data_IF_154970509977
#
_entry.id   IF_154970509977
#
_cell.length_a   1.000
_cell.length_b   1.000
_cell.length_c   1.000
_cell.angle_alpha   90.00
_cell.angle_beta   90.00
_cell.angle_gamma   90.00
#
_symmetry.space_group_name_H-M   'P 1'
#
loop_
_entity.id
_entity.type
_entity.pdbx_description
1 polymer ?
#
# COMPACT_ATOMS: atom_id res chain seq x y z
N UNK A 1 -77.29 -27.19 -19.32
CA UNK A 1 -75.69 -27.69 -19.18
C UNK A 1 -75.03 -27.22 -20.51
N UNK A 2 -75.22 -27.53 -21.77
CA UNK A 2 -74.38 -27.33 -22.95
C UNK A 2 -74.41 -25.72 -23.65
N UNK A 3 -75.70 -25.12 -22.89
CA UNK A 3 -75.41 -23.27 -23.33
C UNK A 3 -74.71 -22.71 -22.57
N UNK A 4 -74.01 -23.35 -20.97
CA UNK A 4 -73.47 -22.35 -20.09
C UNK A 4 -72.02 -23.10 -20.45
N UNK A 5 -71.70 -24.05 -21.05
CA UNK A 5 -70.07 -24.54 -21.22
C UNK A 5 -69.94 -24.32 -22.48
N UNK A 6 -70.71 -23.56 -23.69
CA UNK A 6 -70.76 -23.02 -24.93
C UNK A 6 -70.10 -21.36 -24.38
N UNK A 7 -70.74 -20.75 -23.98
CA UNK A 7 -70.70 -19.37 -23.27
C UNK A 7 -69.26 -19.42 -21.92
N UNK A 8 -68.98 -20.13 -21.40
CA UNK A 8 -67.82 -20.48 -20.90
C UNK A 8 -66.73 -21.03 -21.45
N UNK A 9 -66.30 -21.29 -22.59
CA UNK A 9 -65.85 -21.66 -23.78
C UNK A 9 -65.82 -20.09 -24.43
N UNK A 10 -66.67 -19.55 -25.13
CA UNK A 10 -66.35 -18.49 -25.96
C UNK A 10 -66.02 -17.42 -24.75
N UNK A 11 -66.14 -17.19 -23.16
CA UNK A 11 -65.35 -16.78 -23.00
C UNK A 11 -63.65 -16.34 -22.42
N UNK A 12 -63.24 -17.68 -22.12
CA UNK A 12 -62.01 -18.33 -22.38
C UNK A 12 -61.71 -18.02 -23.75
N UNK A 13 -61.86 -18.25 -24.82
CA UNK A 13 -61.36 -17.80 -25.83
C UNK A 13 -61.74 -16.10 -25.89
N UNK A 14 -61.74 -15.29 -25.26
CA UNK A 14 -61.63 -13.85 -25.35
C UNK A 14 -61.21 -13.57 -24.82
N UNK A 15 -60.98 -13.93 -23.95
CA UNK A 15 -59.85 -13.39 -22.22
C UNK A 15 -58.40 -14.33 -23.01
N UNK A 16 -58.00 -15.17 -23.38
CA UNK A 16 -57.21 -16.24 -24.41
C UNK A 16 -56.54 -15.00 -25.22
N UNK A 17 -57.37 -14.44 -26.29
CA UNK A 17 -57.57 -13.44 -27.48
C UNK A 17 -56.80 -12.12 -27.44
N UNK A 18 -57.48 -11.48 -25.62
CA UNK A 18 -56.95 -10.52 -25.28
C UNK A 18 -55.44 -10.63 -24.76
N UNK A 19 -55.66 -11.64 -24.18
CA UNK A 19 -53.98 -11.82 -23.33
C UNK A 19 -52.83 -12.01 -24.43
N UNK A 20 -53.18 -13.17 -25.66
CA UNK A 20 -52.63 -12.79 -26.34
C UNK A 20 -51.98 -11.73 -27.42
N UNK A 21 -53.43 -11.04 -27.93
CA UNK A 21 -52.91 -9.59 -28.43
C UNK A 21 -52.27 -8.50 -27.49
N UNK A 22 -52.59 -8.48 -26.13
CA UNK A 22 -51.61 -7.55 -25.49
C UNK A 22 -50.40 -7.70 -25.50
N UNK A 23 -50.00 -9.62 -25.17
CA UNK A 23 -48.79 -10.26 -25.71
C UNK A 23 -48.44 -9.28 -26.40
N UNK A 24 -48.56 -9.91 -27.71
CA UNK A 24 -48.25 -9.56 -29.11
C UNK A 24 -47.83 -8.10 -29.31
N UNK A 25 -48.98 -7.11 -28.43
CA UNK A 25 -48.64 -5.72 -28.80
C UNK A 25 -47.37 -5.30 -27.70
N UNK A 26 -47.04 -5.74 -26.70
CA UNK A 26 -46.18 -5.30 -25.72
C UNK A 26 -45.21 -6.12 -26.27
N UNK A 27 -45.18 -7.24 -26.84
CA UNK A 27 -43.72 -7.99 -27.45
C UNK A 27 -43.00 -7.13 -28.88
N UNK A 28 -44.30 -6.74 -29.43
CA UNK A 28 -43.77 -5.47 -30.72
C UNK A 28 -43.17 -4.33 -30.14
N UNK A 29 -43.44 -3.89 -28.96
CA UNK A 29 -43.10 -2.48 -28.12
C UNK A 29 -42.11 -2.39 -27.23
N UNK A 30 -41.22 -3.49 -27.29
CA UNK A 30 -39.74 -4.04 -26.12
C UNK A 30 -39.08 -3.43 -27.20
N UNK A 31 -38.15 -2.87 -26.87
CA UNK A 31 -36.81 -2.45 -27.57
C UNK A 31 -35.99 -2.61 -27.19
N UNK A 32 -35.09 -2.82 -28.02
CA UNK A 32 -33.25 -2.35 -26.92
C UNK A 32 -33.35 -1.31 -26.29
N UNK A 33 -33.90 -0.33 -26.38
CA UNK A 33 -33.62 1.01 -25.62
C UNK A 33 -34.26 0.57 -23.84
N UNK A 34 -34.26 -0.65 -23.71
CA UNK A 34 -34.39 -1.05 -22.18
C UNK A 34 -33.20 -1.73 -21.57
N UNK A 35 -32.27 -1.68 -22.54
CA UNK A 35 -31.12 -2.81 -22.15
C UNK A 35 -30.51 -1.86 -21.19
N UNK A 36 -29.72 -2.22 -20.59
CA UNK A 36 -28.67 -1.22 -19.70
C UNK A 36 -27.55 -0.56 -20.75
N UNK A 37 -27.29 0.92 -20.51
CA UNK A 37 -26.71 1.65 -21.39
C UNK A 37 -25.07 1.99 -20.94
N UNK A 38 -25.23 1.80 -19.64
CA UNK A 38 -23.84 2.80 -19.11
C UNK A 38 -22.83 1.58 -19.26
N UNK A 39 -21.75 1.66 -19.71
CA UNK A 39 -20.80 1.15 -20.29
C UNK A 39 -19.63 0.56 -19.14
N UNK A 40 -19.64 -0.27 -19.73
CA UNK A 40 -17.88 -0.80 -18.76
C UNK A 40 -16.70 -0.29 -18.86
N UNK A 41 -15.94 0.07 -18.30
CA UNK A 41 -14.47 0.79 -18.63
C UNK A 41 -13.79 0.02 -17.83
N UNK A 42 -12.15 0.25 -18.79
CA UNK A 42 -10.86 -0.61 -18.01
C UNK A 42 -9.86 0.38 -18.52
N UNK A 43 -9.34 0.79 -17.77
CA UNK A 43 -8.26 2.16 -17.44
C UNK A 43 -8.84 3.37 -18.13
N UNK A 44 -10.16 3.72 -17.82
CA UNK A 44 -10.64 4.66 -17.99
C UNK A 44 -11.30 4.45 -19.24
N UNK A 45 -10.68 3.65 -20.26
CA UNK A 45 -11.56 3.73 -21.45
C UNK A 45 -12.69 2.67 -21.54
N UNK A 46 -13.94 3.27 -22.29
CA UNK A 46 -14.99 2.53 -22.46
C UNK A 46 -14.61 1.58 -23.42
N UNK A 47 -15.36 0.16 -22.92
CA UNK A 47 -15.56 -1.21 -23.37
C UNK A 47 -16.60 -0.72 -24.18
N UNK A 48 -16.73 -1.63 -25.88
CA UNK A 48 -17.79 -2.14 -26.73
C UNK A 48 -17.99 -3.78 -25.98
N UNK A 49 -19.54 -3.47 -26.17
CA UNK A 49 -19.78 -4.92 -25.94
C UNK A 49 -19.66 -5.22 -27.58
N UNK A 50 -19.31 -6.94 -27.14
CA UNK A 50 -18.92 -7.81 -29.10
C UNK A 50 -19.74 -8.82 -28.90
N UNK A 51 -20.30 -9.19 -27.36
CA UNK A 51 -21.33 -10.05 -27.07
C UNK A 51 -22.32 -9.97 -26.25
N UNK A 52 -23.67 -10.31 -26.22
CA UNK A 52 -24.54 -10.59 -25.41
C UNK A 52 -26.03 -11.18 -25.46
N UNK A 53 -26.23 -11.92 -24.06
CA UNK A 53 -27.49 -12.49 -24.78
C UNK A 53 -28.45 -11.77 -23.12
N UNK A 54 -29.91 -11.15 -23.54
CA UNK A 54 -30.64 -10.65 -23.27
C UNK A 54 -31.98 -10.90 -23.01
N UNK A 55 -32.69 -11.27 -21.93
CA UNK A 55 -33.96 -11.52 -22.12
C UNK A 55 -34.76 -10.50 -21.04
N UNK A 56 -35.98 -9.75 -21.99
CA UNK A 56 -36.55 -8.34 -21.48
C UNK A 56 -37.75 -9.24 -21.28
N UNK A 57 -38.25 -9.49 -19.63
CA UNK A 57 -39.77 -9.51 -19.77
C UNK A 57 -41.00 -8.81 -20.25
N UNK A 58 -41.37 -9.35 -21.08
CA UNK A 58 -42.86 -8.69 -21.77
C UNK A 58 -44.10 -8.73 -21.12
N UNK A 59 -44.24 -10.15 -20.15
CA UNK A 59 -45.68 -10.46 -19.58
C UNK A 59 -44.88 -11.06 -18.21
N UNK A 60 -45.06 -10.61 -17.52
CA UNK A 60 -44.31 -11.13 -16.26
C UNK A 60 -43.54 -12.01 -16.61
N UNK A 61 -42.59 -12.97 -15.95
CA UNK A 61 -41.80 -14.31 -16.19
C UNK A 61 -42.17 -15.19 -17.25
N UNK A 62 -43.24 -14.99 -17.96
CA UNK A 62 -44.02 -16.24 -18.65
C UNK A 62 -43.58 -15.89 -20.03
N UNK A 63 -42.96 -14.52 -20.39
CA UNK A 63 -42.95 -14.05 -21.69
C UNK A 63 -41.67 -13.25 -22.06
N UNK A 64 -40.78 -13.49 -22.77
CA UNK A 64 -39.81 -12.90 -22.63
C UNK A 64 -39.04 -12.79 -24.11
N UNK A 65 -38.45 -11.17 -24.49
CA UNK A 65 -38.17 -10.79 -25.88
C UNK A 65 -36.40 -11.28 -25.70
N UNK A 66 -35.99 -12.23 -26.31
CA UNK A 66 -34.94 -12.18 -26.55
C UNK A 66 -34.02 -11.42 -27.38
N UNK A 67 -32.56 -10.98 -27.10
CA UNK A 67 -31.82 -10.72 -28.27
C UNK A 67 -30.15 -11.10 -27.83
N UNK A 68 -30.18 -11.53 -28.97
CA UNK A 68 -28.81 -12.28 -29.08
C UNK A 68 -27.58 -11.71 -30.11
N UNK A 69 -26.06 -12.08 -29.59
CA UNK A 69 -25.09 -11.67 -30.56
C UNK A 69 -24.76 -12.32 -31.37
N UNK A 70 -24.10 -12.01 -32.59
CA UNK A 70 -23.50 -13.37 -33.24
C UNK A 70 -22.00 -13.83 -32.18
N UNK A 71 -21.69 -14.92 -32.63
CA UNK A 71 -20.69 -15.98 -32.01
C UNK A 71 -19.32 -15.18 -32.12
N UNK A 72 -19.27 -14.42 -32.97
CA UNK A 72 -17.68 -14.24 -33.64
C UNK A 72 -17.51 -12.59 -32.78
N UNK A 73 -16.72 -12.48 -31.85
CA UNK A 73 -16.22 -11.62 -30.68
C UNK A 73 -14.99 -11.11 -31.65
N UNK A 74 -15.18 -9.48 -32.02
CA UNK A 74 -13.76 -8.93 -32.61
C UNK A 74 -13.28 -8.46 -31.22
N UNK A 75 -12.07 -8.22 -30.90
CA UNK A 75 -11.11 -7.53 -30.41
C UNK A 75 -10.97 -6.36 -30.46
N UNK A 76 -11.32 -5.44 -29.35
CA UNK A 76 -11.36 -3.76 -29.28
C UNK A 76 -10.09 -3.77 -29.01
N UNK A 77 -9.27 -2.50 -29.69
CA UNK A 77 -7.96 -2.34 -29.28
C UNK A 77 -7.78 -1.04 -28.56
N UNK A 78 -6.96 -0.88 -27.19
CA UNK A 78 -7.65 -0.12 -26.31
C UNK A 78 -6.09 0.79 -26.15
N UNK A 79 -4.78 -0.02 -27.34
CA UNK A 79 -3.82 0.99 -26.65
C UNK A 79 -2.75 0.47 -26.08
N UNK A 80 -1.61 1.08 -25.75
CA UNK A 80 -0.78 0.73 -24.45
C UNK A 80 -1.14 2.10 -23.39
N UNK A 81 -0.81 1.03 -22.08
CA UNK A 81 -0.58 1.59 -20.97
C UNK A 81 1.16 1.68 -20.19
N UNK A 82 0.95 3.09 -20.32
CA UNK A 82 3.33 3.19 -19.59
C UNK A 82 3.35 3.72 -18.82
N UNK A 83 2.44 4.43 -17.98
CA UNK A 83 2.24 5.18 -16.55
C UNK A 83 1.37 4.56 -15.45
N UNK A 84 -0.04 3.90 -16.01
CA UNK A 84 -0.64 3.24 -14.56
C UNK A 84 -1.03 2.12 -14.90
N UNK A 85 -1.29 1.24 -13.87
CA UNK A 85 -1.94 -0.02 -14.29
C UNK A 85 -3.31 0.45 -14.53
N UNK A 86 -4.01 -0.85 -15.78
CA UNK A 86 -5.01 -0.25 -15.84
C UNK A 86 -6.34 -0.99 -14.78
N UNK A 87 -7.41 -0.62 -14.26
CA UNK A 87 -8.32 -0.66 -13.44
C UNK A 87 -10.09 -1.02 -13.96
N UNK A 88 -10.60 -2.43 -13.91
CA UNK A 88 -11.40 -2.35 -14.28
C UNK A 88 -13.01 -1.63 -13.31
N UNK A 89 -13.47 -0.76 -14.23
CA UNK A 89 -15.14 -0.16 -13.44
C UNK A 89 -15.67 -0.97 -14.06
N UNK A 90 -16.59 -1.21 -13.23
CA UNK A 90 -18.33 -1.72 -13.51
C UNK A 90 -19.49 -0.93 -13.47
N UNK A 91 -20.49 -0.23 -13.94
CA UNK A 91 -21.67 0.15 -13.65
C UNK A 91 -22.31 -0.34 -12.64
N UNK A 92 -23.27 0.25 -12.31
CA UNK A 92 -24.27 -0.36 -10.52
C UNK A 92 -25.55 -1.75 -11.64
N UNK A 93 -25.66 -1.37 -13.20
CA UNK A 93 -26.57 -2.49 -13.49
C UNK A 93 -25.71 -3.96 -13.26
N UNK A 94 -24.25 -4.07 -13.03
CA UNK A 94 -23.78 -5.37 -12.91
C UNK A 94 -23.57 -6.00 -11.61
N UNK A 95 -24.25 -6.71 -11.40
CA UNK A 95 -24.98 -8.05 -10.66
C UNK A 95 -23.84 -8.82 -10.49
N UNK A 96 -22.70 -9.50 -11.44
CA UNK A 96 -21.94 -10.34 -11.29
C UNK A 96 -20.95 -10.13 -12.56
N UNK A 97 -19.45 -10.46 -12.41
CA UNK A 97 -18.64 -10.42 -13.37
C UNK A 97 -17.65 -11.73 -13.11
N UNK A 98 -17.31 -11.82 -14.72
CA UNK A 98 -15.94 -12.85 -14.37
C UNK A 98 -15.32 -12.41 -15.59
N UNK A 99 -14.13 -12.31 -15.20
CA UNK A 99 -12.49 -11.79 -15.56
C UNK A 99 -11.89 -12.87 -16.52
N UNK A 100 -11.43 -12.46 -17.45
CA UNK A 100 -10.18 -13.61 -18.16
C UNK A 100 -8.92 -12.32 -18.50
N UNK A 101 -7.69 -12.35 -18.13
CA UNK A 101 -7.07 -12.04 -18.45
C UNK A 101 -5.74 -12.82 -19.02
N UNK A 102 -5.37 -12.58 -20.53
CA UNK A 102 -4.51 -13.53 -20.84
C UNK A 102 -3.12 -13.00 -21.30
N UNK A 103 -1.86 -13.21 -20.53
CA UNK A 103 -0.77 -12.49 -20.45
C UNK A 103 -0.10 -13.10 -22.33
N UNK A 104 1.10 -12.18 -21.79
CA UNK A 104 1.89 -12.05 -23.54
C UNK A 104 2.56 -13.82 -23.62
N UNK A 105 2.80 -14.44 -22.26
CA UNK A 105 2.96 -15.51 -22.53
C UNK A 105 1.73 -16.71 -22.92
N UNK A 106 1.17 -16.21 -22.76
CA UNK A 106 -0.48 -17.32 -23.42
C UNK A 106 -0.90 -17.97 -22.45
N UNK A 107 -0.05 -17.17 -20.53
CA UNK A 107 -0.63 -17.74 -18.99
C UNK A 107 -2.36 -17.30 -19.30
N UNK A 108 -3.48 -17.78 -18.88
CA UNK A 108 -4.60 -16.94 -18.55
C UNK A 108 -5.01 -17.38 -17.28
N UNK A 109 -5.04 -15.63 -16.74
CA UNK A 109 -5.83 -15.92 -15.58
C UNK A 109 -7.18 -15.68 -15.40
N UNK A 110 -8.23 -16.06 -14.34
CA UNK A 110 -9.60 -15.78 -14.12
C UNK A 110 -10.16 -15.49 -12.86
N UNK A 111 -10.84 -14.56 -12.60
CA UNK A 111 -11.52 -13.86 -11.12
C UNK A 111 -12.66 -13.09 -11.75
N UNK A 112 -12.93 -12.56 -10.62
CA UNK A 112 -14.03 -11.54 -10.17
C UNK A 112 -13.30 -9.79 -10.52
N UNK A 113 -14.29 -9.21 -10.24
CA UNK A 113 -14.07 -7.62 -10.27
C UNK A 113 -12.82 -7.29 -9.08
N UNK A 114 -13.16 -7.88 -8.02
CA UNK A 114 -11.74 -7.84 -7.21
C UNK A 114 -10.82 -7.91 -7.31
N UNK A 115 -10.88 -9.84 -7.75
CA UNK A 115 -9.12 -10.14 -8.22
C UNK A 115 -8.87 -9.33 -9.48
N UNK A 116 -9.57 -8.34 -10.64
CA UNK A 116 -9.34 -8.21 -11.84
C UNK A 116 -8.33 -7.00 -10.94
N UNK A 117 -8.85 -6.22 -10.13
CA UNK A 117 -8.08 -5.36 -10.17
C UNK A 117 -6.82 -5.16 -8.65
N UNK A 118 -6.73 -6.07 -8.61
CA UNK A 118 -5.68 -6.33 -8.01
C UNK A 118 -4.37 -7.80 -8.31
N UNK A 119 -4.83 -7.52 -9.77
CA UNK A 119 -3.96 -8.84 -10.82
C UNK A 119 -3.05 -8.33 -10.76
N UNK A 120 -1.91 -9.53 -10.52
CA UNK A 120 -0.60 -8.54 -10.63
C UNK A 120 0.25 -8.79 -12.13
N UNK A 121 0.56 -7.74 -13.07
CA UNK A 121 1.32 -7.76 -14.19
C UNK A 121 3.10 -8.20 -13.88
N UNK A 122 3.27 -9.31 -14.93
CA UNK A 122 4.69 -9.64 -14.49
C UNK A 122 5.70 -9.67 -15.79
N UNK A 123 4.90 -8.81 -16.80
CA UNK A 123 6.02 -8.18 -17.70
C UNK A 123 4.77 -7.26 -18.62
N UNK A 124 6.14 -6.42 -19.89
CA UNK A 124 5.09 -5.71 -21.05
C UNK A 124 5.47 -6.59 -22.04
N UNK A 125 4.29 -6.50 -22.72
CA UNK A 125 3.87 -6.84 -24.00
C UNK A 125 2.11 -7.10 -23.89
N UNK A 126 1.68 -7.63 -24.96
CA UNK A 126 0.15 -7.59 -25.31
C UNK A 126 -0.55 -8.84 -24.48
N UNK A 127 -1.38 -7.67 -24.21
CA UNK A 127 -2.34 -8.66 -23.10
C UNK A 127 -4.08 -8.86 -23.88
N UNK A 128 -4.79 -9.38 -23.55
CA UNK A 128 -6.37 -9.20 -24.19
C UNK A 128 -6.87 -9.63 -22.56
N UNK A 129 -8.14 -8.83 -22.68
CA UNK A 129 -8.87 -8.89 -21.54
C UNK A 129 -10.33 -9.72 -22.33
N UNK A 130 -11.14 -10.41 -21.35
CA UNK A 130 -12.27 -11.14 -21.74
C UNK A 130 -13.59 -10.60 -20.01
N UNK A 131 -14.65 -9.88 -20.47
CA UNK A 131 -14.82 -9.59 -19.32
C UNK A 131 -16.35 -9.85 -19.77
N UNK A 132 -17.25 -10.58 -18.92
CA UNK A 132 -18.85 -11.24 -18.84
C UNK A 132 -19.23 -10.65 -17.81
N UNK A 133 -20.36 -9.38 -18.06
CA UNK A 133 -21.17 -8.66 -17.19
C UNK A 133 -22.03 -8.93 -17.38
N UNK A 134 -22.71 -9.61 -15.94
CA UNK A 134 -23.94 -10.42 -15.57
C UNK A 134 -24.98 -9.46 -15.18
N UNK A 135 -26.03 -9.39 -15.50
CA UNK A 135 -27.41 -8.61 -14.94
C UNK A 135 -28.03 -9.94 -14.51
N UNK A 136 -27.97 -10.58 -13.11
CA UNK A 136 -29.55 -11.06 -12.82
C UNK A 136 -29.52 -10.99 -11.48
N UNK A 137 -30.89 -10.66 -11.65
CA UNK A 137 -32.39 -11.32 -10.73
C UNK A 137 -32.02 -9.74 -10.07
N UNK A 138 -33.43 -8.64 -10.82
CA UNK A 138 -33.93 -7.60 -10.36
C UNK A 138 -35.19 -7.73 -9.35
N UNK A 139 -34.82 -7.28 -8.07
CA UNK A 139 -35.92 -7.01 -7.52
C UNK A 139 -37.25 -6.27 -7.76
N UNK A 140 -37.38 -5.75 -9.49
CA UNK A 140 -38.31 -5.68 -10.33
C UNK A 140 -38.85 -5.95 -10.79
N UNK A 141 -40.17 -6.47 -11.48
CA UNK A 141 -40.64 -6.85 -12.12
C UNK A 141 -40.50 -6.32 -13.09
N UNK A 142 -40.11 -7.24 -14.68
CA UNK A 142 -39.88 -6.84 -16.15
C UNK A 142 -38.90 -5.72 -16.03
N UNK A 143 -37.52 -6.21 -15.25
CA UNK A 143 -36.01 -5.90 -15.70
C UNK A 143 -35.64 -6.49 -16.77
N UNK A 144 -34.59 -5.86 -17.26
CA UNK A 144 -33.81 -7.23 -18.38
C UNK A 144 -33.33 -8.15 -17.52
N UNK A 145 -32.75 -9.09 -17.75
CA UNK A 145 -31.56 -9.91 -17.37
C UNK A 145 -30.65 -10.72 -18.83
N UNK A 146 -29.67 -10.93 -18.27
CA UNK A 146 -28.55 -11.46 -19.27
C UNK A 146 -27.28 -10.73 -18.87
N UNK A 147 -26.89 -10.73 -19.94
CA UNK A 147 -24.90 -10.43 -20.04
C UNK A 147 -24.65 -10.09 -20.77
N UNK A 148 -23.39 -8.53 -21.08
CA UNK A 148 -22.54 -8.41 -22.00
C UNK A 148 -21.19 -9.14 -21.71
N UNK A 149 -20.23 -9.19 -23.39
CA UNK A 149 -19.42 -9.42 -23.23
C UNK A 149 -18.42 -8.46 -24.16
N UNK A 150 -17.28 -8.48 -23.30
CA UNK A 150 -16.30 -7.67 -24.13
C UNK A 150 -15.20 -8.24 -24.32
N UNK A 151 -14.33 -8.20 -25.55
CA UNK A 151 -13.45 -8.36 -25.40
C UNK A 151 -11.89 -7.28 -25.94
N UNK A 152 -11.11 -7.17 -25.53
CA UNK A 152 -10.40 -6.12 -25.77
C UNK A 152 -9.20 -6.44 -25.82
N UNK A 153 -7.67 -5.95 -26.80
CA UNK A 153 -6.24 -5.91 -26.46
C UNK A 153 -5.89 -4.71 -26.12
N UNK A 154 -4.66 -4.54 -25.44
CA UNK A 154 -3.63 -3.97 -25.06
C UNK A 154 -2.05 -3.86 -25.15
N UNK A 155 -1.76 -3.57 -24.65
CA UNK A 155 0.21 -3.46 -24.38
C UNK A 155 0.41 -2.74 -23.04
N UNK A 156 1.11 -3.73 -22.21
CA UNK A 156 1.87 -3.42 -21.45
C UNK A 156 3.30 -2.86 -21.63
N UNK A 157 3.66 -1.32 -21.75
CA UNK A 157 4.92 -1.10 -22.08
C UNK A 157 5.46 0.37 -20.65
N UNK A 158 5.27 -0.24 -19.53
CA UNK A 158 5.80 0.66 -18.33
C UNK A 158 7.27 0.42 -18.14
N UNK A 159 7.30 1.82 -17.98
CA UNK A 159 8.67 2.04 -18.50
C UNK A 159 9.20 2.89 -16.97
N UNK A 160 10.23 1.77 -16.13
CA UNK A 160 10.93 2.19 -14.69
C UNK A 160 11.60 3.34 -14.91
N UNK A 161 11.26 3.80 -13.43
CA UNK A 161 11.59 5.22 -13.28
C UNK A 161 12.18 5.11 -11.84
N UNK A 162 12.95 5.77 -11.35
CA UNK A 162 13.53 5.86 -10.22
C UNK A 162 13.88 7.26 -9.61
N UNK A 163 13.42 7.16 -8.65
CA UNK A 163 12.69 8.83 -8.07
C UNK A 163 13.62 8.89 -6.69
N UNK A 164 14.60 9.60 -6.19
CA UNK A 164 14.75 9.68 -5.26
C UNK A 164 14.27 11.03 -4.23
N UNK A 165 14.27 11.21 -2.99
CA UNK A 165 13.19 12.13 -2.32
C UNK A 165 14.15 13.42 -2.12
N UNK A 166 15.55 13.37 -2.50
CA UNK A 166 16.68 13.83 -2.72
C UNK A 166 17.88 13.47 -2.99
N UNK A 167 18.57 14.53 -4.07
CA UNK A 167 19.81 13.81 -4.43
C UNK A 167 20.95 14.81 -3.41
N UNK A 168 20.50 15.27 -2.77
CA UNK A 168 21.60 16.08 -1.84
C UNK A 168 21.25 15.79 -0.28
N UNK A 169 21.86 14.89 0.54
CA UNK A 169 21.34 14.09 2.17
C UNK A 169 22.27 15.06 3.01
N UNK A 170 22.06 15.68 4.13
CA UNK A 170 23.09 15.88 5.27
C UNK A 170 23.06 14.60 6.30
N UNK A 171 23.99 14.16 6.63
CA UNK A 171 24.04 13.37 7.42
C UNK A 171 23.21 13.65 8.11
N UNK A 172 22.85 11.92 8.96
CA UNK A 172 21.45 11.88 10.01
C UNK A 172 20.72 11.96 9.07
N UNK A 173 20.61 11.80 7.96
CA UNK A 173 19.15 11.97 7.17
C UNK A 173 18.51 10.49 6.34
N UNK A 174 17.62 10.69 6.18
CA UNK A 174 16.68 9.54 5.65
C UNK A 174 16.40 9.87 4.10
N UNK A 175 17.11 9.23 3.22
CA UNK A 175 16.63 9.13 1.74
C UNK A 175 15.74 8.24 1.35
N UNK A 176 14.30 8.62 0.46
CA UNK A 176 13.48 7.68 0.54
C UNK A 176 13.70 7.27 -1.20
N UNK A 177 13.67 5.91 -1.49
CA UNK A 177 13.66 5.84 -3.18
C UNK A 177 12.39 5.31 -3.36
N UNK A 178 11.57 5.71 -4.92
CA UNK A 178 10.73 5.15 -5.06
C UNK A 178 11.10 4.61 -6.45
N UNK A 179 10.60 3.37 -7.00
CA UNK A 179 10.83 2.99 -8.03
C UNK A 179 9.28 2.66 -8.63
N UNK A 180 8.78 3.64 -9.80
CA UNK A 180 7.88 3.01 -10.64
C UNK A 180 8.01 2.36 -12.32
N UNK A 181 6.78 2.16 -12.28
CA UNK A 181 6.48 1.42 -13.89
C UNK A 181 7.40 -0.39 -13.50
N UNK A 182 7.31 -0.33 -12.25
CA UNK A 182 8.37 -2.59 -12.24
C UNK A 182 7.03 -2.69 -12.29
N UNK A 183 6.88 -3.99 -13.11
CA UNK A 183 6.29 -5.35 -13.43
C UNK A 183 6.68 -6.42 -12.42
N UNK A 184 8.08 -6.68 -12.83
CA UNK A 184 8.35 -7.84 -12.53
C UNK A 184 9.87 -7.64 -11.36
N UNK A 185 10.46 -8.49 -10.62
CA UNK A 185 11.55 -8.52 -9.62
C UNK A 185 11.68 -7.84 -8.85
N UNK A 186 12.17 -8.01 -7.27
CA UNK A 186 12.46 -7.30 -6.18
C UNK A 186 13.72 -6.38 -6.81
N UNK A 187 13.80 -5.22 -5.65
CA UNK A 187 14.60 -4.25 -6.33
C UNK A 187 15.94 -4.47 -4.73
N UNK A 188 17.15 -4.39 -4.99
CA UNK A 188 18.09 -4.61 -4.25
C UNK A 188 18.65 -3.18 -4.48
N UNK A 189 19.42 -2.52 -3.29
CA UNK A 189 20.66 -1.64 -3.37
C UNK A 189 21.36 -1.74 -2.92
N UNK A 190 22.62 -1.94 -3.73
CA UNK A 190 24.04 -1.83 -3.19
C UNK A 190 24.62 -0.68 -2.72
N UNK A 191 24.98 -0.33 -1.56
CA UNK A 191 25.35 0.78 -0.85
C UNK A 191 26.55 0.63 0.50
N UNK A 192 26.99 1.78 0.19
CA UNK A 192 27.77 1.80 1.89
C UNK A 192 27.56 2.46 2.96
N UNK A 193 26.03 3.63 2.21
CA UNK A 193 25.56 3.98 3.17
C UNK A 193 25.32 3.14 4.48
N UNK A 194 24.09 2.28 3.96
CA UNK A 194 23.08 1.06 4.55
C UNK A 194 22.58 0.48 3.74
N UNK A 195 21.64 -0.46 4.40
CA UNK A 195 20.84 -1.75 3.63
C UNK A 195 19.12 -0.71 3.43
N UNK A 196 18.89 -1.23 2.22
CA UNK A 196 17.44 -0.38 2.06
C UNK A 196 16.75 -1.03 1.93
N UNK A 197 15.31 -1.43 2.59
CA UNK A 197 14.07 -2.04 2.76
C UNK A 197 12.80 -2.09 2.08
N UNK A 198 12.83 -2.50 0.91
CA UNK A 198 11.72 -2.00 0.21
C UNK A 198 10.49 -2.79 0.12
N UNK A 199 9.61 -2.15 0.16
CA UNK A 199 8.23 -2.65 0.07
C UNK A 199 7.26 -2.54 -1.18
N UNK A 200 6.64 -3.20 -1.30
CA UNK A 200 5.82 -3.24 -2.75
C UNK A 200 4.32 -2.00 -2.62
N UNK A 201 4.48 -1.07 -3.78
CA UNK A 201 3.77 -0.05 -3.92
C UNK A 201 2.77 -0.64 -4.88
N UNK A 202 1.55 0.62 -5.57
CA UNK A 202 0.64 -0.35 -6.57
C UNK A 202 1.59 -0.16 -7.55
N UNK A 203 2.42 0.47 -7.98
CA UNK A 203 2.97 0.94 -9.34
C UNK A 203 4.46 0.02 -9.00
N UNK A 204 5.12 -0.27 -8.30
CA UNK A 204 6.48 -0.31 -8.38
C UNK A 204 7.08 -0.25 -6.55
N UNK A 205 7.94 -0.04 -6.27
CA UNK A 205 8.84 0.12 -5.17
C UNK A 205 8.90 1.14 -4.25
N UNK A 206 8.70 1.08 -3.07
CA UNK A 206 9.45 1.93 -2.14
C UNK A 206 10.58 1.32 -0.83
N UNK A 207 11.55 2.09 -1.06
CA UNK A 207 12.33 1.84 0.35
C UNK A 207 12.95 3.28 1.03
N UNK A 208 13.55 3.24 2.20
CA UNK A 208 14.71 3.79 2.64
C UNK A 208 15.82 3.88 2.86
N UNK A 209 17.02 4.46 2.67
CA UNK A 209 18.11 4.69 2.56
C UNK A 209 18.61 5.47 3.69
N UNK A 210 19.47 5.01 4.90
CA UNK A 210 19.90 5.55 5.97
C UNK A 210 21.15 6.58 5.50
N UNK A 211 21.46 7.86 6.21
CA UNK A 211 22.48 8.77 6.03
C UNK A 211 23.05 8.69 7.42
N UNK A 212 23.84 8.12 7.92
CA UNK A 212 24.41 8.26 9.48
C UNK A 212 24.88 9.47 9.57
N UNK A 213 25.21 9.91 10.54
CA UNK A 213 26.45 11.04 11.24
C UNK A 213 27.64 10.70 10.74
N UNK A 214 27.98 9.71 10.81
CA UNK A 214 29.92 9.54 10.44
C UNK A 214 29.58 8.97 8.78
N UNK A 215 28.46 8.96 8.27
CA UNK A 215 28.74 8.69 6.52
C UNK A 215 29.70 9.73 6.07
N UNK A 216 30.83 9.39 5.08
CA UNK A 216 31.94 10.23 4.38
C UNK A 216 30.80 11.61 3.75
N UNK A 217 31.06 12.04 3.46
CA UNK A 217 30.64 13.58 2.65
C UNK A 217 31.43 13.45 1.64
N UNK A 218 30.84 13.48 0.59
CA UNK A 218 30.88 13.61 -0.93
C UNK A 218 29.93 12.56 -1.75
N UNK A 219 30.42 12.52 -2.92
CA UNK A 219 29.46 11.53 -3.61
C UNK A 219 29.51 9.92 -3.56
N UNK A 220 28.04 9.50 -3.44
CA UNK A 220 28.07 7.61 -2.82
C UNK A 220 27.68 7.03 -4.16
N UNK A 221 27.55 6.42 -4.82
CA UNK A 221 26.94 5.32 -5.32
C UNK A 221 26.13 4.61 -5.19
N UNK A 222 25.06 4.15 -5.72
CA UNK A 222 23.74 3.25 -5.11
C UNK A 222 23.62 2.46 -6.56
N UNK A 223 24.01 1.67 -6.50
CA UNK A 223 23.90 0.12 -7.71
C UNK A 223 22.51 -0.44 -7.19
N UNK A 224 21.63 0.04 -7.88
CA UNK A 224 20.17 -0.45 -7.91
C UNK A 224 19.77 -1.70 -8.70
N UNK A 225 19.62 -2.86 -8.58
CA UNK A 225 19.20 -3.58 -9.44
C UNK A 225 16.92 -4.12 -9.10
N UNK A 226 16.66 -4.10 -10.12
CA UNK A 226 15.20 -4.60 -10.10
C UNK A 226 14.63 -5.40 -10.89
N UNK A 227 14.45 -6.75 -11.61
CA UNK A 227 14.42 -7.54 -12.94
C UNK A 227 15.77 -7.59 -13.58
N UNK A 228 14.80 -6.89 -15.21
CA UNK A 228 15.82 -5.94 -16.22
C UNK A 228 16.26 -4.56 -16.05
N UNK A 229 16.02 -4.50 -14.75
CA UNK A 229 16.49 -3.12 -14.50
C UNK A 229 17.92 -2.84 -13.34
N UNK A 230 19.04 -2.23 -14.36
CA UNK A 230 20.03 -2.06 -13.50
C UNK A 230 20.40 -0.55 -13.83
N UNK A 231 20.51 0.34 -12.61
CA UNK A 231 20.82 1.33 -12.64
C UNK A 231 21.67 1.99 -11.76
N UNK A 232 22.77 3.12 -12.03
CA UNK A 232 23.55 3.72 -11.00
C UNK A 232 22.97 4.96 -11.03
N UNK A 233 22.82 5.52 -9.68
CA UNK A 233 22.38 6.83 -9.28
C UNK A 233 23.92 7.20 -7.48
N UNK A 234 23.50 8.63 -8.25
CA UNK A 234 24.57 9.10 -7.18
C UNK A 234 23.77 10.02 -6.46
N UNK A 235 24.02 9.69 -5.06
CA UNK A 235 23.82 10.55 -3.60
C UNK A 235 25.11 11.38 -3.43
N UNK A 236 24.63 12.99 -3.13
CA UNK A 236 25.92 13.57 -2.77
C UNK A 236 25.41 13.85 -1.00
N UNK A 237 26.34 13.16 -0.27
CA UNK A 237 26.28 13.33 1.23
C UNK A 237 26.66 14.68 1.65
N UNK A 238 25.92 15.84 2.10
CA UNK A 238 26.75 16.46 2.72
C UNK A 238 26.80 16.59 4.60
N UNK A 239 28.27 16.92 5.00
CA UNK A 239 28.41 16.87 6.20
C UNK A 239 27.57 18.04 7.18
N UNK A 240 27.33 17.22 8.29
CA UNK A 240 26.76 18.37 9.12
C UNK A 240 27.64 18.77 9.99
N UNK A 241 27.60 19.79 10.81
CA UNK A 241 28.29 20.57 11.65
C UNK A 241 27.26 19.82 13.07
N UNK A 242 28.25 18.88 13.56
CA UNK A 242 27.42 18.51 15.27
C UNK A 242 27.98 19.20 16.80
N UNK A 243 27.41 19.42 17.44
CA UNK A 243 27.74 19.92 18.49
C UNK A 243 28.76 19.28 19.41
N UNK A 244 29.57 19.75 20.47
CA UNK A 244 30.37 19.18 21.25
C UNK A 244 30.26 19.57 22.39
N UNK A 245 29.80 18.08 23.87
CA UNK A 245 29.42 18.08 24.42
C UNK A 245 29.92 17.62 26.14
N UNK A 246 30.25 18.10 26.95
CA UNK A 246 31.03 17.67 28.06
C UNK A 246 29.46 16.71 28.94
N UNK A 247 29.65 15.59 28.54
CA UNK A 247 28.72 14.77 29.57
C UNK A 247 29.67 13.98 30.80
N UNK A 248 29.22 13.60 31.86
CA UNK A 248 29.69 12.70 33.22
C UNK A 248 29.85 11.47 32.45
N UNK A 249 30.86 10.98 33.45
CA UNK A 249 31.30 9.43 33.21
C UNK A 249 30.42 8.40 33.47
N UNK A 250 29.80 7.81 32.81
CA UNK A 250 28.87 6.85 33.20
C UNK A 250 29.69 5.70 34.04
N UNK A 251 29.28 5.20 34.83
CA UNK A 251 29.62 3.61 35.65
C UNK A 251 29.45 2.65 34.59
N UNK A 252 30.58 1.56 34.61
CA UNK A 252 30.27 0.50 33.78
C UNK A 252 29.09 -0.61 34.52
N UNK A 253 27.64 -0.47 34.23
CA UNK A 253 26.74 -1.40 35.07
C UNK A 253 27.01 -2.65 34.37
N UNK A 254 27.95 -3.26 33.40
CA UNK A 254 27.67 -4.64 32.62
C UNK A 254 26.59 -4.40 31.74
N UNK A 255 25.60 -5.66 31.63
CA UNK A 255 24.97 -5.88 30.70
C UNK A 255 25.27 -5.79 28.92
N UNK A 256 26.13 -5.67 28.48
CA UNK A 256 26.46 -5.20 27.01
C UNK A 256 25.82 -6.57 25.90
N UNK A 257 26.15 -7.95 26.83
CA UNK A 257 25.73 -9.00 26.28
C UNK A 257 24.27 -9.21 25.94
N UNK A 258 23.96 -9.02 26.99
CA UNK A 258 22.18 -8.94 27.68
C UNK A 258 21.51 -8.47 26.67
N UNK A 259 22.00 -6.68 26.30
CA UNK A 259 21.45 -5.86 24.76
C UNK A 259 22.01 -6.21 23.61
N UNK A 260 23.20 -6.95 23.31
CA UNK A 260 23.38 -7.32 22.34
C UNK A 260 22.24 -8.47 21.82
N UNK A 261 22.34 -9.53 22.73
CA UNK A 261 21.34 -10.69 22.47
C UNK A 261 19.74 -9.80 22.50
N UNK A 262 19.27 -9.28 22.93
CA UNK A 262 18.17 -8.58 22.84
C UNK A 262 17.58 -7.44 22.25
N UNK A 263 18.89 -6.45 21.76
CA UNK A 263 18.47 -5.47 20.64
C UNK A 263 19.07 -5.73 19.09
N UNK A 264 20.04 -6.96 18.78
CA UNK A 264 20.95 -6.88 17.95
C UNK A 264 20.24 -7.79 16.61
N UNK A 265 19.48 -8.49 17.16
CA UNK A 265 18.33 -9.19 16.03
C UNK A 265 17.45 -7.97 15.21
N UNK A 266 16.95 -8.02 16.21
CA UNK A 266 15.62 -6.52 15.81
C UNK A 266 16.32 -5.41 14.68
N UNK A 267 17.86 -5.62 14.00
CA UNK A 267 18.05 -4.68 13.41
C UNK A 267 17.72 -5.38 11.64
N UNK A 268 17.74 -7.07 11.72
CA UNK A 268 17.28 -7.47 10.84
C UNK A 268 15.90 -7.82 10.53
N UNK A 269 14.94 -7.86 11.17
CA UNK A 269 14.10 -8.49 11.28
C UNK A 269 12.69 -7.09 11.40
N UNK A 270 12.18 -7.33 10.69
CA UNK A 270 10.92 -6.48 11.01
C UNK A 270 9.66 -6.86 9.79
N UNK A 271 8.60 -5.67 9.58
CA UNK A 271 7.66 -6.01 8.36
C UNK A 271 8.01 -5.00 7.26
N UNK A 272 7.83 -5.64 6.27
CA UNK A 272 8.13 -4.81 4.93
C UNK A 272 6.71 -3.85 4.75
N UNK A 273 5.30 -3.99 5.80
CA UNK A 273 4.14 -2.84 5.67
C UNK A 273 4.54 -1.66 6.36
N UNK A 274 4.28 -0.49 5.39
CA UNK A 274 4.39 0.81 6.40
C UNK A 274 3.43 1.14 7.28
N UNK A 275 4.06 0.98 8.47
CA UNK A 275 2.89 1.36 9.62
C UNK A 275 2.65 2.74 9.84
N UNK A 276 3.39 3.94 9.37
CA UNK A 276 3.36 5.64 9.81
C UNK A 276 2.70 5.77 9.05
N UNK A 277 2.14 7.05 9.12
CA UNK A 277 1.66 8.10 8.88
C UNK A 277 1.39 9.50 9.03
N UNK A 278 2.47 10.61 7.86
CA UNK A 278 2.78 11.51 8.84
C UNK A 278 4.33 11.43 9.18
N UNK A 279 4.11 12.68 9.38
CA UNK A 279 5.91 12.98 10.86
C UNK A 279 5.66 12.26 12.33
N UNK A 280 7.01 11.89 12.58
CA UNK A 280 6.67 11.34 13.86
C UNK A 280 5.98 12.47 14.87
N UNK A 281 6.11 11.94 16.03
CA UNK A 281 5.69 13.26 17.37
C UNK A 281 6.77 13.07 18.46
N UNK A 282 6.99 13.68 19.08
CA UNK A 282 8.15 13.90 20.61
C UNK A 282 7.59 12.73 21.31
N UNK A 283 7.94 12.07 21.93
CA UNK A 283 8.20 10.89 22.56
C UNK A 283 7.65 11.51 24.32
N UNK A 284 8.72 12.27 24.19
CA UNK A 284 8.91 13.70 25.70
C UNK A 284 8.18 14.88 25.15
N UNK A 285 7.12 15.22 26.37
CA UNK A 285 7.45 16.91 26.40
C UNK A 285 8.56 17.78 26.87
N UNK A 286 9.54 16.96 27.36
CA UNK A 286 10.92 16.99 28.31
C UNK A 286 11.70 17.96 26.60
N UNK A 287 12.83 18.74 27.05
CA UNK A 287 13.47 19.61 26.45
C UNK A 287 14.65 18.27 25.88
N UNK A 288 15.28 19.07 24.96
CA UNK A 288 16.45 17.97 23.96
C UNK A 288 17.71 18.30 25.30
N UNK A 289 18.32 17.74 26.07
CA UNK A 289 19.20 17.81 26.51
C UNK A 289 20.61 17.64 25.79
N UNK A 290 20.33 16.48 24.71
CA UNK A 290 21.38 15.85 24.15
C UNK A 290 21.20 15.59 22.34
N UNK A 291 21.82 16.10 21.48
CA UNK A 291 21.00 16.42 20.36
C UNK A 291 21.72 14.96 19.36
N UNK A 292 21.27 14.26 18.51
CA UNK A 292 21.66 13.25 17.61
C UNK A 292 22.89 14.05 17.06
N UNK A 293 24.08 13.13 16.75
CA UNK A 293 25.17 13.46 16.17
C UNK A 293 26.35 14.10 16.95
N UNK A 294 26.17 14.37 18.27
CA UNK A 294 26.72 15.40 19.26
C UNK A 294 27.79 14.56 19.94
N UNK A 295 28.82 15.46 19.43
CA UNK A 295 30.34 14.23 20.28
C UNK A 295 30.36 14.64 21.68
N UNK A 296 30.54 13.34 22.63
CA UNK A 296 30.72 13.54 23.57
C UNK A 296 32.13 13.25 24.31
N UNK A 297 32.03 14.54 25.12
CA UNK A 297 33.42 14.07 25.79
C UNK A 297 33.28 13.75 27.61
N UNK A 298 34.24 12.97 27.66
CA UNK A 298 34.24 12.35 28.86
C UNK A 298 35.51 12.86 29.39
N UNK A 299 35.49 14.15 30.54
CA UNK A 299 37.15 14.64 31.25
C UNK A 299 38.00 14.82 30.17
N UNK A 300 37.32 15.72 29.02
CA UNK A 300 37.95 16.50 27.92
C UNK A 300 38.27 15.44 27.19
N UNK A 301 38.01 14.06 27.12
CA UNK A 301 38.60 13.34 25.85
C UNK A 301 37.31 12.23 25.36
N UNK A 302 37.28 12.22 23.69
CA UNK A 302 35.99 11.43 23.03
C UNK A 302 35.81 10.38 23.54
N UNK A 303 34.39 10.20 23.99
CA UNK A 303 34.10 8.90 24.49
C UNK A 303 32.81 8.67 23.43
N UNK A 304 32.22 9.25 22.63
CA UNK A 304 31.52 8.25 21.38
C UNK A 304 30.65 9.93 20.74
N UNK A 305 30.07 9.66 19.97
CA UNK A 305 28.76 10.30 19.54
C UNK A 305 27.49 9.70 19.62
N UNK A 306 26.18 10.58 20.17
CA UNK A 306 24.83 10.40 20.24
C UNK A 306 24.14 9.89 19.31
N UNK A 307 23.93 8.68 19.15
CA UNK A 307 22.87 8.37 18.14
C UNK A 307 21.37 8.54 18.25
N UNK A 308 20.99 9.06 19.08
CA UNK A 308 19.58 9.51 19.17
C UNK A 308 19.73 11.16 19.71
N UNK A 309 17.97 11.13 20.30
CA UNK A 309 17.52 12.42 21.09
C UNK A 309 17.87 12.21 22.70
N UNK A 310 18.32 12.56 23.14
CA UNK A 310 17.99 12.56 24.97
C UNK A 310 17.61 13.27 25.70
N UNK A 311 16.14 13.19 25.72
CA UNK A 311 15.26 14.11 26.81
C UNK A 311 15.32 14.41 28.18
N UNK A 312 15.46 15.62 28.73
CA UNK A 312 14.82 16.35 29.93
C UNK A 312 13.72 15.71 30.45
N UNK A 313 13.31 14.76 30.59
CA UNK A 313 12.61 13.76 31.07
C UNK A 313 11.60 14.71 32.67
N UNK A 314 10.74 14.67 32.96
CA UNK A 314 10.50 15.15 34.31
C UNK A 314 10.33 13.70 34.93
N UNK A 315 10.49 12.88 36.08
CA UNK A 315 10.12 12.15 36.95
C UNK A 315 8.12 11.66 36.97
N UNK A 316 8.08 10.17 36.49
CA UNK A 316 6.45 10.25 36.17
C UNK A 316 6.36 10.55 34.82
N UNK A 317 6.80 11.08 34.03
CA UNK A 317 6.21 11.59 32.74
C UNK A 317 6.33 10.70 31.97
N UNK A 318 4.73 11.04 31.41
CA UNK A 318 4.54 9.64 30.19
C UNK A 318 5.40 9.72 29.40
N UNK A 319 6.19 8.57 28.88
CA UNK A 319 6.54 8.69 27.25
C UNK A 319 5.56 7.78 26.35
N UNK A 320 5.35 8.56 25.07
CA UNK A 320 4.95 7.82 24.48
C UNK A 320 5.14 7.41 22.89
N UNK A 321 4.05 6.65 22.08
CA UNK A 321 4.94 6.05 20.79
C UNK A 321 4.79 7.52 19.93
N UNK A 322 6.19 7.65 19.14
CA UNK A 322 6.65 8.42 17.83
C UNK A 322 5.55 8.30 17.00
N UNK A 323 5.38 7.18 16.46
CA UNK A 323 4.25 6.70 15.32
C UNK A 323 3.65 5.25 15.59
N UNK A 324 2.89 5.21 14.51
CA UNK A 324 2.35 3.61 14.78
C UNK A 324 3.09 2.67 14.52
N UNK A 325 3.10 1.41 14.70
CA UNK A 325 3.71 0.47 14.73
C UNK A 325 3.36 -0.72 15.54
N UNK A 326 4.39 -1.94 15.68
CA UNK A 326 4.29 -3.02 16.55
C UNK A 326 5.04 -2.85 17.72
N UNK A 327 4.99 -3.33 18.63
CA UNK A 327 6.02 -3.71 19.32
C UNK A 327 6.78 -4.81 19.47
N UNK A 328 8.03 -4.50 19.27
CA UNK A 328 9.11 -5.70 18.92
C UNK A 328 10.01 -5.99 19.64
N UNK A 329 10.13 -5.36 21.11
CA UNK A 329 10.75 -5.44 22.17
C UNK A 329 10.18 -4.61 23.44
N UNK A 330 9.90 -5.19 24.37
CA UNK A 330 9.62 -4.54 25.32
C UNK A 330 9.79 -4.88 27.15
N UNK A 331 10.55 -4.71 27.97
CA UNK A 331 11.38 -4.97 28.82
C UNK A 331 12.54 -4.04 29.48
N UNK A 332 13.08 -4.36 30.57
CA UNK A 332 13.68 -3.86 31.33
C UNK A 332 15.57 -4.82 30.76
N UNK A 333 16.36 -3.66 30.23
CA UNK A 333 17.75 -4.17 30.18
C UNK A 333 18.73 -3.54 31.40
N UNK A 334 20.36 -4.33 31.89
CA UNK A 334 20.80 -3.68 32.77
C UNK A 334 21.71 -2.61 32.20
N UNK A 335 21.90 -2.65 31.21
CA UNK A 335 22.75 -1.50 30.12
C UNK A 335 21.46 0.11 30.05
N UNK A 336 20.57 -0.64 29.87
CA UNK A 336 19.48 0.60 29.12
C UNK A 336 18.16 0.82 29.94
N UNK A 337 18.40 0.37 30.90
CA UNK A 337 17.02 0.36 31.59
C UNK A 337 16.00 -0.13 30.85
N UNK A 338 14.51 0.41 31.29
CA UNK A 338 13.10 0.08 30.66
C UNK A 338 13.36 0.52 28.93
N UNK A 339 13.36 -0.18 28.24
CA UNK A 339 13.78 -0.30 26.90
C UNK A 339 12.23 -0.92 25.91
N UNK A 340 11.69 -0.10 25.26
CA UNK A 340 10.93 -0.19 24.11
C UNK A 340 11.01 0.17 22.51
N UNK A 341 10.64 -1.24 21.86
CA UNK A 341 10.94 -1.19 20.61
C UNK A 341 9.78 -1.05 19.19
N UNK A 342 9.76 0.12 18.64
CA UNK A 342 8.70 0.16 18.03
C UNK A 342 8.98 -0.48 16.42
N UNK A 343 8.31 -1.49 15.47
CA UNK A 343 8.98 -1.73 14.22
C UNK A 343 7.77 -0.83 13.56
N UNK A 344 7.48 -0.40 12.79
CA UNK A 344 7.01 1.18 12.41
C UNK A 344 6.76 0.53 10.69
N UNK A 345 7.49 -0.60 10.12
CA UNK A 345 7.52 -1.63 9.36
C UNK A 345 9.03 -0.71 8.13
N UNK A 346 9.03 -1.59 7.08
CA UNK A 346 10.58 -1.03 5.69
C UNK A 346 11.53 -1.18 6.31
N UNK A 347 11.87 -1.28 7.73
CA UNK A 347 13.40 -1.87 8.33
C UNK A 347 13.31 -0.58 9.17
N UNK A 348 12.24 0.21 9.12
CA UNK A 348 12.07 1.60 10.34
C UNK A 348 11.48 1.33 11.56
N UNK A 349 12.64 1.90 12.55
CA UNK A 349 12.05 1.25 13.99
C UNK A 349 12.36 2.56 15.07
N UNK A 350 11.46 2.97 15.70
CA UNK A 350 11.47 3.73 17.21
C UNK A 350 12.51 2.55 18.20
N UNK A 351 13.46 3.67 18.78
CA UNK A 351 13.95 2.90 19.89
C UNK A 351 14.05 3.83 21.40
N UNK A 352 13.23 3.12 22.41
CA UNK A 352 12.83 4.19 23.12
C UNK A 352 13.95 3.51 24.62
N UNK A 353 14.62 3.93 25.00
CA UNK A 353 15.84 3.80 26.52
C UNK A 353 15.23 4.25 27.37
N UNK A 354 15.56 3.53 28.72
CA UNK A 354 15.32 4.86 30.17
C UNK A 354 14.35 5.31 30.27
N UNK A 355 13.38 4.22 30.51
CA UNK A 355 11.74 4.25 30.77
C UNK A 355 12.24 3.50 31.94
N UNK A 356 11.47 4.24 33.11
CA UNK A 356 11.45 3.56 34.42
C UNK A 356 10.34 2.11 34.58
N UNK A 357 8.87 2.52 34.18
CA UNK A 357 8.08 1.69 33.84
C UNK A 357 7.65 1.48 32.28
N UNK A 358 7.84 0.11 32.07
CA UNK A 358 6.85 -0.25 30.64
C UNK A 358 5.87 -0.72 30.63
N UNK A 359 4.85 0.02 30.23
CA UNK A 359 3.49 -0.63 30.41
C UNK A 359 2.65 -0.85 28.97
N UNK A 360 3.89 -1.51 28.07
CA UNK A 360 2.97 -2.09 26.82
C UNK A 360 4.35 -3.25 26.74
N UNK A 361 3.67 -4.60 26.01
CA UNK A 361 4.11 -5.82 26.09
C UNK A 361 4.68 -5.97 23.97
N UNK A 362 5.51 -7.25 23.99
CA UNK A 362 5.82 -7.50 22.39
C UNK A 362 4.72 -8.47 21.79
N UNK A 363 4.09 -7.88 20.43
CA UNK A 363 3.18 -7.97 19.79
C UNK A 363 2.58 -7.14 19.93
N UNK A 364 2.39 -6.19 21.23
CA UNK A 364 1.11 -4.99 20.99
C UNK A 364 1.47 -4.25 19.91
N UNK A 365 0.41 -3.86 19.02
CA UNK A 365 -0.02 -2.21 18.21
C UNK A 365 -0.41 -1.29 19.44
N UNK A 366 0.61 -0.60 18.49
CA UNK A 366 0.32 0.75 18.93
C UNK A 366 -0.05 2.57 17.41
N UNK A 367 -0.74 3.43 18.53
CA UNK A 367 -1.05 4.37 16.96
C UNK A 367 0.02 5.28 17.90
N UNK A 368 0.07 6.35 17.37
CA UNK A 368 0.93 7.98 17.37
C UNK A 368 0.25 8.40 18.85
N UNK A 369 0.96 8.07 19.92
CA UNK A 369 0.83 9.25 21.04
C UNK A 369 0.30 8.30 21.92
N UNK A 370 -0.03 6.96 22.06
CA UNK A 370 -0.20 5.76 22.76
C UNK A 370 0.64 5.83 24.30
N UNK A 371 0.53 5.79 24.88
CA UNK A 371 1.44 5.72 25.94
C UNK A 371 2.42 4.20 26.37
N UNK A 372 3.19 4.22 26.20
CA UNK A 372 4.17 3.12 26.54
C UNK A 372 4.76 3.09 27.80
N UNK A 373 5.12 3.92 28.50
CA UNK A 373 5.48 3.82 30.15
C UNK A 373 5.44 4.87 30.64
N UNK A 374 6.64 4.89 31.84
CA UNK A 374 7.05 6.51 32.02
C UNK A 374 8.58 6.34 32.60
N UNK A 375 8.80 8.11 32.45
CA UNK A 375 10.51 8.65 32.38
C UNK A 375 10.84 8.77 33.99
N UNK A 376 11.17 8.55 34.39
CA UNK A 376 12.28 8.51 35.94
C UNK A 376 13.74 9.23 35.48
N UNK A 377 13.95 9.05 36.85
CA UNK A 377 15.34 9.97 37.27
C UNK A 377 16.87 8.70 37.39
N UNK A 378 16.13 7.58 37.09
CA UNK A 378 17.46 6.30 36.99
C UNK A 378 18.19 6.71 36.12
N UNK A 379 17.12 6.48 34.61
CA UNK A 379 18.57 6.85 33.52
C UNK A 379 17.80 7.81 32.52
N UNK A 380 18.46 8.34 31.38
CA UNK A 380 18.32 9.41 31.00
C UNK A 380 17.38 8.74 29.49
N UNK A 381 16.20 9.39 29.56
CA UNK A 381 14.96 9.11 28.52
C UNK A 381 15.90 9.21 26.87
N UNK A 382 16.13 8.40 26.14
CA UNK A 382 17.09 8.34 24.69
C UNK A 382 15.98 7.89 23.87
N UNK A 383 15.74 8.72 23.19
CA UNK A 383 15.01 7.74 21.73
C UNK A 383 15.57 8.01 20.28
N UNK A 384 16.16 7.41 19.81
CA UNK A 384 16.65 6.67 18.45
C UNK A 384 15.91 6.34 17.27
N UNK A 385 15.72 6.80 16.39
CA UNK A 385 15.79 6.43 14.75
C UNK A 385 16.35 5.75 14.11
N UNK A 386 16.04 4.49 13.89
CA UNK A 386 16.84 3.56 13.20
C UNK A 386 16.37 3.10 11.74
N UNK A 387 17.32 2.57 10.87
CA UNK A 387 16.56 1.94 9.60
C UNK A 387 17.99 0.42 9.99
N UNK A 388 16.93 -0.39 9.79
CA UNK A 388 17.87 -1.51 10.07
C UNK A 388 19.02 -1.25 11.40
N UNK A 389 20.51 -1.45 11.09
CA UNK A 389 21.17 -1.44 12.14
C UNK A 389 22.00 0.08 12.51
N UNK A 390 21.13 1.16 11.27
CA UNK A 390 21.68 2.71 11.00
C UNK A 390 20.92 3.45 11.28
N UNK A 391 21.40 4.18 12.81
CA UNK A 391 20.82 5.52 13.30
C UNK A 391 20.90 6.72 12.07
N UNK A 392 19.69 6.98 12.85
CA UNK A 392 19.38 8.69 11.82
C UNK A 392 18.92 9.54 13.01
N UNK A 393 18.68 11.40 12.41
CA UNK A 393 18.27 11.49 13.57
C UNK A 393 16.68 12.27 13.42
N UNK A 394 16.40 11.81 14.59
CA UNK A 394 15.16 12.07 14.96
C UNK A 394 14.70 13.19 14.62
N UNK A 395 15.41 14.11 14.93
CA UNK A 395 15.06 15.77 14.56
C UNK A 395 14.18 16.16 13.43
N UNK A 396 15.06 15.34 12.38
CA UNK A 396 14.37 15.34 11.35
C UNK A 396 12.92 14.57 10.66
N UNK A 397 12.63 13.74 11.04
CA UNK A 397 11.18 13.02 11.53
C UNK A 397 10.46 13.87 12.20
N UNK A 398 10.43 14.47 13.62
CA UNK A 398 9.26 15.07 13.88
C UNK A 398 9.28 16.10 13.25
N UNK A 399 10.71 16.97 12.79
CA UNK A 399 10.07 18.26 12.14
C UNK A 399 9.73 17.89 10.67
N UNK A 400 9.08 16.97 10.16
CA UNK A 400 8.87 16.29 8.60
C UNK A 400 9.47 16.68 7.69
N UNK A 401 11.24 16.99 7.79
CA UNK A 401 12.06 16.92 7.06
C UNK A 401 12.86 16.00 6.75
N UNK A 402 12.27 14.23 6.87
CA UNK A 402 12.90 13.21 6.54
C UNK A 402 12.29 13.23 5.65
N UNK A 403 12.99 12.16 4.61
CA UNK A 403 12.46 11.04 3.36
C UNK A 403 11.46 10.13 3.79
N UNK A 404 11.24 9.98 5.53
CA UNK A 404 10.06 9.22 5.60
C UNK A 404 8.87 9.93 5.29
N UNK A 405 8.38 11.04 5.36
CA UNK A 405 7.43 12.20 4.80
C UNK A 405 7.23 12.09 3.05
N UNK A 406 7.99 11.54 2.61
CA UNK A 406 8.19 11.80 0.86
C UNK A 406 6.98 10.79 0.26
N UNK A 407 6.08 11.61 -0.08
CA UNK A 407 4.69 10.57 -1.06
C UNK A 407 5.17 10.10 -2.22
N UNK A 408 4.29 9.25 -2.40
CA UNK A 408 4.32 8.60 -3.85
C UNK A 408 3.75 9.37 -4.81
N UNK A 409 4.63 9.32 -5.76
CA UNK A 409 3.59 10.09 -6.93
C UNK A 409 2.64 9.04 -7.46
N UNK A 410 1.28 9.11 -7.17
CA UNK A 410 0.59 8.73 -7.73
C UNK A 410 0.28 7.86 -8.89
#
# INVERSE_FOLDING_TARGET
MRKLLLWLVMVAAMVAAILGGTAAFLYSRTGEDRLPQQPVQFGGLTLTANGWDWAIPVLGDKVSKTYESPTNLTVQKLGTFTDTIPALALPEWVTAAEVQITAPDGTVWSGGLTDCNTYTYTQNGAYQIIVTAHHSDSDAPGDPVGWYAYRAGYTMAMNPKVTLSSERAPQGSIVAIQLSGILDGEPTVESDLGEVWFRKTATGYMGYLPVTYNAEGGDHTLQLTCGTLQKEITLTVTRTLYDTVSVPAEEDVGGGEEFRNAIWPLYTTGSSAKLWNGRFEAPSAGAVSLAYGATQMVDGQRSGQATGLTYAAADGETVTAPQAGNIVFAGTLTLTGGTVVIDHGCGVKSYLYGLETVGVVRGQSVSTGDPLGTAGTSHSLIYELRIGSKSTDPQLALNGSSGLQFREAE
#
